data_IF_859077405234
#
_entry.id   IF_859077405234
#
_cell.length_a   1.000
_cell.length_b   1.000
_cell.length_c   1.000
_cell.angle_alpha   90.00
_cell.angle_beta   90.00
_cell.angle_gamma   90.00
#
_symmetry.space_group_name_H-M   'P 1'
#
loop_
_entity.id
_entity.type
_entity.pdbx_description
1 polymer ?
#
# COMPACT_ATOMS: atom_id res chain seq x y z
N UNK A 1 11.05 -13.50 -10.42
CA UNK A 1 9.94 -13.34 -10.73
C UNK A 1 9.95 -11.67 -11.03
N UNK A 2 8.95 -10.98 -11.97
CA UNK A 2 8.80 -9.42 -12.71
C UNK A 2 7.88 -9.28 -12.39
N UNK A 3 6.84 -9.19 -11.29
CA UNK A 3 5.84 -9.10 -10.83
C UNK A 3 5.59 -7.81 -10.28
N UNK A 4 4.96 -6.53 -10.89
CA UNK A 4 4.09 -5.12 -10.54
C UNK A 4 2.48 -5.19 -10.38
N UNK A 5 2.43 -4.75 -9.15
CA UNK A 5 0.85 -4.43 -8.58
C UNK A 5 0.81 -3.46 -8.10
N UNK A 6 -0.32 -2.71 -8.16
CA UNK A 6 -0.88 -1.87 -7.30
C UNK A 6 -1.48 -2.07 -5.89
N UNK A 7 -1.04 -1.47 -5.06
CA UNK A 7 -1.34 -1.55 -3.58
C UNK A 7 -2.79 -0.83 -2.96
N UNK A 8 -3.18 -1.52 -2.54
CA UNK A 8 -4.93 -0.74 -1.98
C UNK A 8 -5.11 -0.96 -0.85
N UNK A 9 -5.36 0.03 0.29
CA UNK A 9 -5.36 -0.46 1.61
C UNK A 9 -6.70 -1.43 2.28
N UNK A 10 -6.96 -1.91 2.96
CA UNK A 10 -7.80 -3.08 2.98
C UNK A 10 -7.76 -2.96 4.55
N UNK A 11 -9.33 -3.49 5.02
CA UNK A 11 -9.26 -3.75 6.35
C UNK A 11 -9.72 -5.20 6.92
N UNK A 12 -10.05 -5.79 7.63
CA UNK A 12 -10.38 -7.31 7.79
C UNK A 12 -11.85 -7.42 7.54
N UNK A 13 -11.87 -8.90 7.24
CA UNK A 13 -13.33 -8.95 6.57
C UNK A 13 -13.69 -9.79 8.38
N UNK A 14 -15.11 -10.13 8.23
CA UNK A 14 -15.38 -10.83 9.71
C UNK A 14 -15.52 -12.05 10.20
N UNK A 15 -13.97 -12.56 9.95
CA UNK A 15 -12.94 -13.67 9.81
C UNK A 15 -12.03 -13.40 10.85
N UNK A 16 -11.55 -11.66 9.98
CA UNK A 16 -10.56 -11.77 10.88
C UNK A 16 -8.94 -11.67 10.01
N UNK A 17 -9.73 -12.53 8.58
CA UNK A 17 -8.97 -12.23 6.85
C UNK A 17 -8.71 -10.65 6.63
N UNK A 18 -7.54 -10.17 6.06
CA UNK A 18 -7.76 -9.33 5.45
C UNK A 18 -8.29 -9.27 3.99
N UNK A 19 -9.30 -8.35 3.86
CA UNK A 19 -10.09 -8.15 2.90
C UNK A 19 -9.30 -8.05 1.72
N UNK A 20 -9.72 -9.01 0.33
CA UNK A 20 -8.59 -9.18 -0.65
C UNK A 20 -8.97 -8.43 -1.77
N UNK A 21 -8.55 -8.06 -2.77
CA UNK A 21 -9.16 -6.74 -3.86
C UNK A 21 -10.48 -7.52 -4.26
N UNK A 22 -11.30 -6.65 -5.27
CA UNK A 22 -12.29 -6.73 -6.43
C UNK A 22 -11.77 -8.07 -7.32
N UNK A 23 -12.54 -9.31 -7.03
CA UNK A 23 -12.27 -10.28 -8.47
C UNK A 23 -11.83 -9.03 -9.78
N UNK A 24 -12.75 -8.73 -10.50
CA UNK A 24 -12.49 -7.70 -11.33
C UNK A 24 -11.21 -6.80 -11.43
N UNK A 25 -10.42 -6.55 -10.30
CA UNK A 25 -8.91 -6.11 -10.22
C UNK A 25 -7.74 -7.39 -9.86
N UNK A 26 -7.48 -8.43 -10.48
CA UNK A 26 -7.19 -9.97 -10.60
C UNK A 26 -5.41 -9.28 -10.65
N UNK A 27 -5.02 -8.34 -10.72
CA UNK A 27 -3.41 -7.68 -10.73
C UNK A 27 -3.16 -6.82 -9.57
N UNK A 28 -4.14 -6.42 -8.39
CA UNK A 28 -4.12 -5.89 -7.52
C UNK A 28 -3.77 -6.67 -6.41
N UNK A 29 -2.71 -5.85 -5.31
CA UNK A 29 -3.11 -6.75 -4.31
C UNK A 29 -3.30 -5.52 -2.79
N UNK A 30 -4.11 -6.09 -1.92
CA UNK A 30 -4.56 -5.43 -0.62
C UNK A 30 -3.56 -5.61 0.23
N UNK A 31 -3.15 -4.51 1.04
CA UNK A 31 -2.29 -4.24 2.46
C UNK A 31 -3.69 -4.13 3.84
N UNK A 32 -3.12 -4.88 4.61
CA UNK A 32 -4.20 -4.62 5.80
C UNK A 32 -3.29 -3.00 6.44
N UNK A 33 -4.23 -2.35 6.22
CA UNK A 33 -4.02 -0.69 6.39
C UNK A 33 -3.96 -0.24 8.09
N UNK A 34 -4.49 -1.04 8.74
CA UNK A 34 -4.54 -0.84 10.13
C UNK A 34 -3.33 -1.77 11.09
N UNK A 35 -2.54 -2.15 10.33
CA UNK A 35 -1.21 -3.00 10.72
C UNK A 35 -0.01 -2.02 10.44
N UNK A 36 0.96 -2.62 10.70
CA UNK A 36 2.32 -2.00 10.27
C UNK A 36 2.25 -1.99 8.73
N UNK A 37 2.80 -0.83 8.50
CA UNK A 37 3.02 0.03 7.05
C UNK A 37 4.69 -0.84 6.66
N UNK A 38 4.40 -1.26 5.59
CA UNK A 38 5.81 -2.00 4.86
C UNK A 38 7.14 -1.40 5.37
N UNK A 39 8.27 -2.09 5.98
CA UNK A 39 9.09 -1.86 6.36
C UNK A 39 9.21 -1.09 7.82
N UNK A 40 7.86 -0.62 8.56
CA UNK A 40 8.05 -0.47 9.78
C UNK A 40 8.20 -1.96 10.43
N UNK A 41 8.49 -1.52 11.94
CA UNK A 41 8.42 -2.72 12.97
C UNK A 41 7.24 -3.83 13.10
N UNK A 42 7.09 -4.95 13.06
CA UNK A 42 6.17 -5.59 12.91
C UNK A 42 5.87 -6.42 11.46
N UNK A 43 4.77 -6.98 11.42
CA UNK A 43 4.54 -7.80 10.13
C UNK A 43 3.56 -6.97 9.17
N UNK A 44 3.92 -6.42 8.11
CA UNK A 44 2.86 -5.80 6.99
C UNK A 44 2.14 -7.01 6.23
N UNK A 45 1.03 -6.74 6.29
CA UNK A 45 0.17 -8.29 5.46
C UNK A 45 -0.37 -7.75 4.64
N UNK A 46 0.80 -7.92 2.96
CA UNK A 46 0.05 -8.20 1.81
C UNK A 46 -0.83 -9.20 1.38
N UNK A 47 -2.38 -9.45 0.82
CA UNK A 47 -2.74 -10.03 0.14
C UNK A 47 -3.56 -10.30 -1.18
N UNK A 48 -3.61 -11.45 -2.29
CA UNK A 48 -4.23 -11.02 -3.51
C UNK A 48 -4.46 -12.63 -4.04
N UNK A 49 -5.30 -12.01 -5.02
CA UNK A 49 -5.78 -13.40 -6.03
C UNK A 49 -4.52 -14.66 -6.62
N UNK A 50 -4.34 -15.71 -6.34
CA UNK A 50 -3.88 -16.99 -6.95
C UNK A 50 -4.12 -16.47 -8.08
N UNK A 51 -5.48 -16.66 -8.64
CA UNK A 51 -6.50 -16.70 -9.94
C UNK A 51 -7.65 -16.01 -10.08
N UNK A 52 -8.93 -15.87 -10.80
CA UNK A 52 -9.68 -15.49 -10.79
C UNK A 52 -10.40 -16.80 -11.89
N UNK A 53 -11.89 -16.75 -12.18
CA UNK A 53 -12.47 -17.78 -12.93
C UNK A 53 -11.87 -17.69 -14.18
N UNK A 54 -11.61 -16.34 -14.88
CA UNK A 54 -10.99 -16.11 -16.31
C UNK A 54 -9.93 -15.87 -16.65
N UNK A 55 -9.16 -15.49 -15.36
CA UNK A 55 -7.49 -14.95 -15.64
C UNK A 55 -6.57 -15.58 -13.99
N UNK A 56 -5.36 -15.75 -14.62
CA UNK A 56 -4.24 -15.79 -13.17
C UNK A 56 -4.44 -14.20 -12.64
N UNK A 57 -4.61 -14.72 -11.16
CA UNK A 57 -4.31 -13.34 -10.65
C UNK A 57 -2.48 -13.22 -9.99
N UNK A 58 -2.80 -11.85 -9.46
CA UNK A 58 -1.52 -11.03 -8.70
C UNK A 58 -0.21 -12.24 -8.56
N UNK A 59 -0.52 -13.18 -7.55
CA UNK A 59 -0.28 -14.06 -6.36
C UNK A 59 0.19 -15.46 -7.15
N UNK A 60 -0.35 -15.45 -8.84
CA UNK A 60 -0.37 -17.05 -8.81
C UNK A 60 0.50 -17.58 -9.02
N UNK A 61 1.96 -17.49 -8.95
CA UNK A 61 2.99 -17.64 -8.72
C UNK A 61 4.30 -18.34 -7.43
N UNK A 62 3.08 -17.43 -6.56
CA UNK A 62 3.47 -17.02 -5.55
C UNK A 62 3.98 -18.76 -4.43
N UNK A 63 3.52 -19.33 -4.56
CA UNK A 63 3.47 -20.73 -4.19
C UNK A 63 5.17 -21.40 -4.75
N UNK A 64 5.85 -21.06 -6.16
CA UNK A 64 7.21 -20.80 -6.60
C UNK A 64 7.98 -20.34 -5.98
N UNK A 65 7.69 -19.34 -5.11
CA UNK A 65 8.48 -18.29 -4.34
C UNK A 65 9.36 -19.28 -3.70
N UNK A 66 10.95 -18.57 -3.76
CA UNK A 66 12.11 -19.18 -3.03
C UNK A 66 12.83 -18.48 -2.19
N UNK A 67 13.38 -18.90 -0.73
CA UNK A 67 13.99 -18.73 0.42
C UNK A 67 15.22 -17.80 -0.39
N UNK A 68 15.62 -16.71 -0.53
CA UNK A 68 16.30 -15.30 -1.11
C UNK A 68 15.54 -14.49 -2.23
N UNK A 69 14.64 -14.72 -2.58
CA UNK A 69 13.83 -13.93 -3.45
C UNK A 69 13.72 -12.71 -3.15
N UNK A 70 14.19 -11.56 -3.63
CA UNK A 70 13.89 -10.48 -3.01
C UNK A 70 12.24 -9.50 -3.64
N UNK A 71 11.89 -8.67 -2.61
CA UNK A 71 10.49 -8.02 -3.04
C UNK A 71 10.46 -6.86 -2.70
N UNK A 72 10.23 -5.82 -3.21
CA UNK A 72 10.24 -4.56 -3.44
C UNK A 72 9.17 -3.59 -2.81
N UNK A 73 8.49 -2.97 -2.20
CA UNK A 73 7.50 -2.32 -1.88
C UNK A 73 7.72 -0.66 -1.85
N UNK A 74 7.19 -0.15 -2.66
CA UNK A 74 7.15 1.53 -2.83
C UNK A 74 5.98 1.97 -2.00
N UNK A 75 6.88 2.87 -1.55
CA UNK A 75 5.90 3.12 -0.20
C UNK A 75 5.40 4.86 -0.24
N UNK A 76 3.92 5.02 -0.21
CA UNK A 76 3.72 6.75 -0.53
C UNK A 76 4.59 7.85 -0.37
N UNK A 77 5.65 7.53 0.55
CA UNK A 77 6.57 8.80 0.84
C UNK A 77 7.67 8.85 -0.12
N UNK A 78 7.61 7.87 -1.03
CA UNK A 78 8.77 7.79 -2.47
C UNK A 78 9.82 6.59 -2.00
N UNK A 79 10.28 6.15 -0.92
CA UNK A 79 11.10 5.36 -0.42
C UNK A 79 10.65 4.08 -0.76
N UNK A 80 11.97 3.00 -1.16
CA UNK A 80 11.38 1.51 -1.04
C UNK A 80 12.02 0.94 0.20
N UNK A 81 11.04 -0.21 0.70
CA UNK A 81 11.74 -1.29 1.42
C UNK A 81 11.99 -2.30 0.34
N UNK A 82 12.71 -2.93 0.85
CA UNK A 82 13.47 -4.29 0.05
C UNK A 82 13.65 -5.66 1.00
N UNK A 83 12.97 -6.59 1.00
CA UNK A 83 12.60 -7.26 1.43
C UNK A 83 13.10 -8.82 1.02
N UNK A 84 13.45 -9.64 1.95
CA UNK A 84 14.21 -10.77 1.48
C UNK A 84 12.99 -12.21 1.94
N UNK A 85 12.63 -13.08 1.17
CA UNK A 85 11.69 -14.12 1.42
C UNK A 85 12.72 -15.06 2.04
N UNK A 86 12.34 -15.26 3.37
CA UNK A 86 13.03 -16.47 3.91
C UNK A 86 12.14 -17.63 3.99
N UNK A 87 11.14 -17.47 3.83
CA UNK A 87 10.03 -18.61 3.95
C UNK A 87 8.88 -18.99 2.95
N UNK A 88 8.36 -20.53 2.70
CA UNK A 88 7.10 -20.08 2.06
C UNK A 88 6.32 -21.48 2.93
N UNK A 89 5.25 -21.03 3.36
CA UNK A 89 4.41 -22.09 4.11
C UNK A 89 3.20 -22.48 3.45
N UNK A 90 2.65 -23.53 3.71
CA UNK A 90 1.15 -24.24 2.16
C UNK A 90 0.43 -24.61 3.59
N UNK A 91 -0.40 -23.60 3.95
CA UNK A 91 -1.47 -24.21 5.41
C UNK A 91 -2.52 -23.95 4.62
N UNK A 92 -3.39 -25.78 5.51
CA UNK A 92 -4.58 -25.99 5.26
C UNK A 92 -5.72 -25.06 5.68
N UNK A 93 -6.71 -24.66 4.82
CA UNK A 93 -7.52 -24.26 4.99
C UNK A 93 -8.29 -23.52 6.75
N UNK A 94 -8.27 -25.42 6.77
CA UNK A 94 -8.98 -25.72 8.08
C UNK A 94 -8.21 -25.61 9.42
N UNK A 95 -7.11 -25.71 9.05
CA UNK A 95 -5.66 -24.86 9.84
C UNK A 95 -5.39 -23.71 9.76
N UNK A 96 -6.01 -22.99 9.32
CA UNK A 96 -5.24 -21.39 9.09
C UNK A 96 -5.91 -20.18 10.05
N UNK A 97 -4.77 -20.13 11.06
CA UNK A 97 -4.91 -19.26 12.19
C UNK A 97 -4.68 -17.64 11.50
N UNK A 98 -5.47 -16.74 11.40
CA UNK A 98 -4.91 -15.78 11.43
C UNK A 98 -3.61 -14.84 11.90
N UNK A 99 -3.86 -15.07 13.38
CA UNK A 99 -3.07 -14.36 14.13
C UNK A 99 -1.66 -14.91 13.82
N UNK A 100 -1.65 -16.34 13.53
CA UNK A 100 -0.14 -16.93 13.76
C UNK A 100 0.53 -16.53 12.46
N UNK A 101 -0.31 -16.85 11.09
CA UNK A 101 0.22 -16.50 9.73
C UNK A 101 0.37 -14.87 9.46
N UNK A 102 -0.02 -13.57 9.74
CA UNK A 102 -0.01 -12.88 10.10
C UNK A 102 1.27 -12.15 11.15
N UNK A 103 1.21 -12.88 12.20
CA UNK A 103 1.62 -12.34 13.20
C UNK A 103 3.59 -11.99 13.03
N UNK A 104 4.36 -11.32 13.43
CA UNK A 104 5.08 -11.30 13.41
C UNK A 104 6.13 -12.50 13.95
N UNK A 105 7.26 -12.49 13.35
CA UNK A 105 7.93 -14.22 13.99
C UNK A 105 8.92 -13.74 14.90
N UNK A 106 9.74 -12.14 15.04
CA UNK A 106 10.42 -11.43 15.85
C UNK A 106 9.77 -10.27 15.89
N UNK A 107 9.56 -9.73 17.06
CA UNK A 107 8.82 -8.25 17.18
C UNK A 107 9.53 -7.16 17.34
N UNK A 108 10.81 -7.35 16.99
CA UNK A 108 11.69 -6.32 16.87
C UNK A 108 12.35 -6.17 14.96
N UNK A 109 11.93 -7.39 14.31
CA UNK A 109 11.89 -7.15 12.85
C UNK A 109 10.87 -5.99 12.43
N UNK A 110 11.02 -5.92 11.15
CA UNK A 110 10.53 -5.44 10.28
C UNK A 110 10.25 -6.73 9.10
N UNK A 111 8.51 -7.34 8.87
CA UNK A 111 8.12 -8.65 8.30
C UNK A 111 7.21 -8.00 7.53
N UNK A 112 7.25 -8.57 6.47
CA UNK A 112 6.17 -8.67 5.31
C UNK A 112 5.34 -10.36 5.13
N UNK A 113 4.32 -10.13 5.04
CA UNK A 113 3.73 -11.94 4.87
C UNK A 113 2.94 -11.18 2.93
N UNK A 114 3.10 -12.00 2.46
CA UNK A 114 2.28 -12.02 1.55
C UNK A 114 1.79 -13.23 1.06
N UNK A 115 0.51 -13.11 0.83
CA UNK A 115 -0.86 -14.15 1.13
C UNK A 115 -1.90 -14.40 0.19
N UNK A 116 -1.85 -15.63 -0.49
CA UNK A 116 -2.96 -16.18 -1.50
C UNK A 116 -3.04 -17.26 -1.30
N UNK A 117 -4.60 -17.18 -1.44
CA UNK A 117 -4.86 -19.18 -1.62
C UNK A 117 -4.59 -19.88 -2.55
N UNK A 118 -4.26 -21.17 -2.11
CA UNK A 118 -3.84 -22.39 -3.08
C UNK A 118 -4.03 -23.66 -2.71
N UNK A 119 -3.18 -24.88 -2.62
CA UNK A 119 -3.89 -25.97 -2.53
C UNK A 119 -4.45 -26.51 -3.55
N UNK A 120 -5.36 -27.65 -3.48
CA UNK A 120 -6.51 -27.90 -4.95
C UNK A 120 -7.73 -26.94 -4.45
N UNK A 121 -8.49 -26.68 -5.66
CA UNK A 121 -9.26 -26.20 -6.01
C UNK A 121 -10.31 -27.32 -5.45
N UNK A 122 -11.06 -26.78 -4.83
CA UNK A 122 -12.45 -28.13 -4.32
C UNK A 122 -13.58 -27.27 -5.12
N UNK A 123 -14.07 -28.29 -6.28
CA UNK A 123 -15.05 -27.96 -6.98
C UNK A 123 -16.77 -27.95 -6.44
N UNK A 124 -16.76 -28.70 -5.43
CA UNK A 124 -17.85 -28.74 -4.27
C UNK A 124 -18.53 -28.06 -3.49
N UNK A 125 -17.08 -27.34 -2.54
CA UNK A 125 -17.08 -26.03 -2.00
C UNK A 125 -16.94 -24.51 -2.80
N UNK A 126 -16.49 -25.32 -4.04
CA UNK A 126 -15.83 -23.54 -4.64
C UNK A 126 -15.00 -22.73 -4.32
N UNK A 127 -14.06 -23.55 -3.43
CA UNK A 127 -12.89 -22.63 -2.50
C UNK A 127 -11.71 -23.70 -2.99
N UNK A 128 -10.48 -23.14 -2.36
CA UNK A 128 -8.93 -23.53 -2.43
C UNK A 128 -8.65 -24.28 -1.44
N UNK A 129 -8.06 -25.34 -1.09
CA UNK A 129 -7.98 -26.10 -0.09
C UNK A 129 -6.57 -25.67 1.32
N UNK A 130 -6.14 -24.74 0.81
CA UNK A 130 -4.81 -24.16 1.37
C UNK A 130 -5.03 -22.55 1.45
N UNK A 131 -4.01 -22.02 1.97
CA UNK A 131 -3.35 -20.62 1.78
C UNK A 131 -2.08 -20.68 2.16
N UNK A 132 -1.42 -20.03 1.12
CA UNK A 132 0.35 -19.72 0.66
C UNK A 132 0.71 -18.71 1.72
N UNK A 133 1.61 -18.86 2.47
CA UNK A 133 2.20 -17.59 3.04
C UNK A 133 3.51 -17.70 3.18
N UNK A 134 3.78 -16.48 2.38
CA UNK A 134 5.72 -16.27 1.82
C UNK A 134 5.77 -15.32 3.13
N UNK A 135 6.57 -15.98 3.81
CA UNK A 135 7.74 -14.85 4.82
C UNK A 135 8.57 -13.83 4.43
N UNK A 136 8.72 -13.00 4.13
CA UNK A 136 10.32 -12.12 4.16
C UNK A 136 10.60 -11.27 5.17
N UNK A 137 11.75 -11.03 4.66
CA UNK A 137 12.62 -9.71 6.29
C UNK A 137 12.91 -8.67 5.78
N UNK A 138 12.69 -7.53 6.26
CA UNK A 138 13.53 -6.09 5.72
C UNK A 138 14.82 -6.81 5.24
N UNK A 139 15.46 -6.02 4.55
CA UNK A 139 16.93 -5.98 4.13
C UNK A 139 17.73 -5.08 3.28
N UNK A 140 16.42 -3.95 3.14
CA UNK A 140 17.64 -2.48 2.85
C UNK A 140 16.39 -1.99 2.67
N UNK A 141 16.66 -0.29 2.73
CA UNK A 141 15.26 0.47 2.20
C UNK A 141 16.27 1.57 1.19
N UNK A 142 15.35 1.78 -0.43
CA UNK A 142 16.24 2.63 -1.32
C UNK A 142 15.18 4.11 -0.84
N UNK A 143 15.99 5.13 -1.46
CA UNK A 143 14.74 6.53 -2.20
C UNK A 143 15.03 7.23 -0.63
N UNK A 144 15.63 8.59 -0.56
CA UNK A 144 15.19 9.01 0.66
C UNK A 144 13.65 9.24 0.70
N UNK A 145 12.75 9.49 1.69
CA UNK A 145 11.45 10.15 1.91
C UNK A 145 11.99 11.52 1.41
N UNK A 146 10.90 11.33 0.37
CA UNK A 146 10.79 13.24 -0.07
C UNK A 146 10.26 14.05 1.56
N UNK A 147 11.25 14.56 1.42
CA UNK A 147 11.35 15.38 2.68
C UNK A 147 10.57 16.49 2.34
N UNK A 148 9.23 16.90 3.06
CA UNK A 148 8.46 18.28 2.67
C UNK A 148 9.52 19.62 2.27
N UNK A 149 9.09 20.32 1.40
CA UNK A 149 9.72 20.79 0.74
C UNK A 149 10.00 22.40 2.29
N UNK A 150 11.10 22.58 2.62
CA UNK A 150 11.34 23.55 3.40
C UNK A 150 10.74 24.40 3.74
N UNK A 151 9.63 24.99 4.87
CA UNK A 151 8.48 25.82 4.84
C UNK A 151 9.34 26.75 4.75
N UNK A 152 9.91 27.24 3.36
CA UNK A 152 10.54 28.90 3.29
C UNK A 152 9.64 29.73 4.36
N UNK A 153 10.16 30.63 5.11
CA UNK A 153 10.03 31.85 5.58
C UNK A 153 9.63 32.57 4.52
N UNK A 154 8.34 32.53 4.79
CA UNK A 154 8.00 34.35 3.84
C UNK A 154 8.53 35.19 4.65
N UNK A 155 9.53 36.41 4.38
CA UNK A 155 9.56 37.53 4.70
C UNK A 155 7.99 37.79 4.69
N UNK A 156 7.24 38.35 5.61
CA UNK A 156 5.74 39.18 5.73
C UNK A 156 5.90 40.73 4.33
N UNK A 157 5.29 40.22 3.51
CA UNK A 157 4.70 41.02 2.40
C UNK A 157 4.93 42.79 3.40
N UNK A 158 5.54 43.70 3.23
CA UNK A 158 5.54 44.84 3.52
C UNK A 158 4.07 45.40 3.62
N UNK A 159 3.33 45.98 4.59
CA UNK A 159 2.25 46.67 4.76
C UNK A 159 2.19 47.18 3.30
N UNK A 160 0.86 47.87 2.00
CA UNK A 160 0.78 48.14 1.35
C UNK A 160 0.17 49.81 1.90
N UNK A 161 0.97 51.19 1.36
CA UNK A 161 0.15 52.41 2.22
C UNK A 161 -1.08 52.10 1.82
N UNK A 162 -1.52 53.43 2.78
CA UNK A 162 -3.42 53.38 2.34
C UNK A 162 -2.91 54.48 1.45
N UNK A 163 -4.01 54.03 0.20
CA UNK A 163 -4.33 55.35 -0.67
C UNK A 163 -5.08 56.67 -0.68
N UNK A 164 -5.06 57.80 -0.79
CA UNK A 164 -5.71 59.65 0.09
C UNK A 164 -6.78 59.17 -1.44
N UNK A 165 -8.20 59.79 -0.88
CA UNK A 165 -9.34 59.82 -1.28
C UNK A 165 -9.26 60.65 -2.79
N UNK A 166 -10.15 59.87 -3.68
CA UNK A 166 -9.81 60.55 -5.14
C UNK A 166 -11.00 62.12 -4.98
N UNK A 167 -10.33 63.33 -5.35
CA UNK A 167 -10.96 64.11 -5.77
C UNK A 167 -11.91 64.21 -6.98
N UNK A 168 -13.23 64.30 -7.36
CA UNK A 168 -14.10 64.50 -8.19
C UNK A 168 -13.53 65.78 -8.60
N UNK A 169 -12.73 66.37 -10.03
CA UNK A 169 -12.64 67.60 -10.52
C UNK A 169 -14.39 67.98 -11.62
N UNK A 170 -14.35 69.14 -11.23
CA UNK A 170 -15.79 69.68 -11.54
C UNK A 170 -15.50 69.74 -13.16
N UNK A 171 -16.17 69.50 -13.85
CA UNK A 171 -16.30 69.92 -15.55
C UNK A 171 -17.50 70.85 -15.84
N UNK A 172 -16.21 71.92 -16.05
CA UNK A 172 -16.80 72.96 -16.40
C UNK A 172 -17.78 73.26 -18.00
N UNK A 173 -18.77 73.82 -18.06
CA UNK A 173 -19.80 74.08 -18.97
C UNK A 173 -19.90 75.59 -19.06
N UNK A 174 -19.45 76.58 -20.10
CA UNK A 174 -19.56 77.73 -20.47
C UNK A 174 -20.19 78.17 -21.57
N UNK A 175 -21.10 78.91 -21.48
CA UNK A 175 -21.79 79.78 -21.85
C UNK A 175 -22.85 79.48 -23.40
N UNK A 176 -24.07 78.89 -23.42
CA UNK A 176 -25.40 80.13 -23.38
C UNK A 176 -25.40 79.87 -24.93
N UNK A 177 -27.13 80.30 -25.46
CA UNK A 177 -27.90 81.21 -25.24
C UNK A 177 -29.27 81.29 -24.38
#
# INVERSE_FOLDING_TARGET
MGLRAPIEGHGLDPQGGVEAPSYDRPNTVAWYKDGPAPGAVGAAVLVGHVDTKTSRGVFYELSTAKPGLKVNVVRKDGSTAEFTVEDVAVVPRDHFDADKAYGPKDPKRAELRLVTCGGEYDRERHEYTANVVVSAYLTGTAGAPAAPPPAGNRPGKPAEPAQPPEQTDEGDDPDAP
#
